data_IF_877629868019
#
_entry.id   IF_877629868019
#
_cell.length_a   1.000
_cell.length_b   1.000
_cell.length_c   1.000
_cell.angle_alpha   90.00
_cell.angle_beta   90.00
_cell.angle_gamma   90.00
#
_symmetry.space_group_name_H-M   'P 1'
#
loop_
_entity.id
_entity.type
_entity.pdbx_description
1 polymer ?
#
# COMPACT_ATOMS: atom_id res chain seq x y z
N UNK A 1 15.14 -12.40 3.77
CA UNK A 1 14.51 -11.05 4.14
C UNK A 1 12.98 -10.76 3.96
N UNK A 2 12.73 -9.84 5.37
CA UNK A 2 11.04 -9.92 5.04
C UNK A 2 10.85 -8.20 4.26
N UNK A 3 9.62 -8.40 2.95
CA UNK A 3 9.47 -7.46 2.46
C UNK A 3 8.18 -7.55 2.74
N UNK A 4 7.76 -6.10 2.72
CA UNK A 4 6.18 -5.15 3.09
C UNK A 4 6.08 -5.07 1.85
N UNK A 5 5.26 -5.15 1.14
CA UNK A 5 4.25 -3.91 0.18
C UNK A 5 2.50 -3.39 0.60
N UNK A 6 2.27 -2.19 0.21
CA UNK A 6 0.98 -1.68 0.09
C UNK A 6 0.41 -2.52 -1.35
N UNK A 7 -0.97 -2.59 -1.09
CA UNK A 7 -2.12 -3.14 -2.12
C UNK A 7 -2.34 -2.03 -3.12
N UNK A 8 -2.73 -0.92 -2.61
CA UNK A 8 -3.30 -0.16 -3.80
C UNK A 8 -2.17 0.66 -4.21
N UNK A 9 -2.71 1.07 -5.42
CA UNK A 9 -1.59 1.64 -6.73
C UNK A 9 -0.31 1.37 -6.83
N UNK A 10 0.10 0.17 -5.89
CA UNK A 10 1.24 -1.32 -6.04
C UNK A 10 0.71 -2.24 -7.26
N UNK A 11 -0.55 -2.72 -6.56
CA UNK A 11 -0.84 -4.09 -7.41
C UNK A 11 -2.60 -3.66 -8.04
N UNK A 12 -2.90 -2.68 -7.68
CA UNK A 12 -4.17 -2.10 -7.80
C UNK A 12 -4.22 -0.47 -8.42
N UNK A 13 -4.89 -0.42 -9.64
CA UNK A 13 -4.81 0.80 -9.84
C UNK A 13 -5.99 1.89 -8.82
N UNK A 14 -6.05 3.20 -8.96
CA UNK A 14 -7.74 3.81 -9.04
C UNK A 14 -8.35 3.37 -10.34
N UNK A 15 -9.76 3.83 -10.11
CA UNK A 15 -10.22 3.88 -10.68
C UNK A 15 -9.79 4.88 -12.20
N UNK A 16 -9.73 4.31 -13.00
CA UNK A 16 -9.11 5.31 -14.78
C UNK A 16 -9.75 7.02 -14.77
N UNK A 17 -11.32 6.95 -14.53
CA UNK A 17 -12.16 8.32 -14.55
C UNK A 17 -12.14 8.89 -13.46
N UNK A 18 -11.53 8.94 -12.22
CA UNK A 18 -11.43 9.39 -11.06
C UNK A 18 -10.09 10.32 -10.88
N UNK A 19 -9.86 11.35 -11.12
CA UNK A 19 -8.37 12.33 -10.81
C UNK A 19 -7.72 12.01 -9.84
N UNK A 20 -6.50 11.50 -9.76
CA UNK A 20 -6.00 11.07 -8.58
C UNK A 20 -5.65 12.36 -7.39
N UNK A 21 -5.99 13.39 -7.37
CA UNK A 21 -5.99 14.72 -6.84
C UNK A 21 -6.97 14.42 -6.05
N UNK A 22 -8.67 13.98 -6.59
CA UNK A 22 -9.57 14.31 -5.73
C UNK A 22 -9.95 12.83 -4.77
N UNK A 23 -8.82 11.76 -5.09
CA UNK A 23 -9.15 10.68 -4.39
C UNK A 23 -8.39 11.03 -3.12
N UNK A 24 -6.67 11.88 -3.34
CA UNK A 24 -6.18 12.22 -2.18
C UNK A 24 -6.62 13.34 -1.45
N UNK A 25 -7.87 14.35 -2.21
CA UNK A 25 -8.78 15.01 -1.15
C UNK A 25 -9.47 14.01 -0.54
N UNK A 26 -10.24 13.41 -0.98
CA UNK A 26 -11.00 12.45 -0.23
C UNK A 26 -10.53 11.53 0.89
N UNK A 27 -8.69 11.04 0.97
CA UNK A 27 -8.17 10.52 1.35
C UNK A 27 -7.84 10.73 2.39
N UNK A 28 -6.96 12.40 2.39
CA UNK A 28 -6.50 12.85 3.22
C UNK A 28 -7.10 14.34 4.28
N UNK A 29 -6.81 14.01 5.62
CA UNK A 29 -7.44 15.16 6.31
C UNK A 29 -6.09 16.42 6.34
N UNK A 30 -6.39 17.16 5.39
CA UNK A 30 -5.22 18.77 5.18
C UNK A 30 -5.69 19.67 6.27
N UNK A 31 -6.65 19.55 6.83
CA UNK A 31 -6.79 20.50 8.15
C UNK A 31 -5.87 20.39 9.32
N UNK A 32 -5.10 19.70 9.27
CA UNK A 32 -4.28 18.72 10.66
C UNK A 32 -3.12 18.83 10.13
N UNK A 33 -2.42 19.38 11.39
CA UNK A 33 -1.04 19.86 10.75
C UNK A 33 -0.20 18.45 10.68
N UNK A 34 -0.30 17.39 11.28
CA UNK A 34 0.50 15.97 11.31
C UNK A 34 -0.40 15.41 10.12
N UNK A 35 0.42 14.09 9.87
CA UNK A 35 -0.18 13.27 8.64
C UNK A 35 -1.52 12.55 9.41
N UNK A 36 -2.63 12.70 8.83
CA UNK A 36 -4.19 12.20 8.90
C UNK A 36 -5.01 11.80 8.63
N UNK A 37 -5.77 11.21 8.06
CA UNK A 37 -6.46 10.33 6.78
C UNK A 37 -7.33 10.04 7.45
N UNK A 38 -8.62 10.76 6.31
CA UNK A 38 -10.32 10.51 6.59
C UNK A 38 -11.00 9.46 6.53
N UNK A 39 -11.58 8.90 8.00
CA UNK A 39 -11.99 7.79 8.10
C UNK A 39 -13.66 7.85 7.75
N UNK A 40 -14.50 7.73 6.85
CA UNK A 40 -15.74 7.29 6.91
C UNK A 40 -16.68 7.39 7.97
N UNK A 41 -17.03 7.85 8.02
CA UNK A 41 -18.16 7.72 9.96
C UNK A 41 -19.54 7.36 9.32
N UNK A 42 -20.05 8.04 8.18
CA UNK A 42 -21.53 7.83 7.85
C UNK A 42 -22.02 6.95 7.08
N UNK A 43 -22.53 6.37 6.94
CA UNK A 43 -23.22 5.24 6.11
C UNK A 43 -22.78 5.37 4.85
N UNK A 44 -23.56 6.90 4.49
CA UNK A 44 -23.08 7.03 2.66
C UNK A 44 -21.70 7.07 2.03
N UNK A 45 -20.86 7.93 3.21
CA UNK A 45 -19.24 7.81 2.91
C UNK A 45 -18.73 6.59 2.38
N UNK A 46 -19.26 5.25 3.80
CA UNK A 46 -18.94 4.04 3.67
C UNK A 46 -18.96 3.63 2.08
N UNK A 47 -20.62 3.79 1.93
CA UNK A 47 -21.51 3.48 0.81
C UNK A 47 -20.43 3.71 -0.77
N UNK A 48 -19.86 5.22 -0.51
CA UNK A 48 -19.09 5.70 -1.59
C UNK A 48 -17.67 5.05 -1.80
N UNK A 49 -17.39 5.21 -0.88
CA UNK A 49 -15.92 4.14 -0.67
C UNK A 49 -16.06 3.16 -0.99
N UNK A 50 -17.02 2.30 -0.87
CA UNK A 50 -17.35 0.62 -0.79
C UNK A 50 -17.33 0.78 -2.32
N UNK A 51 -17.79 1.27 -3.23
CA UNK A 51 -18.54 1.55 -4.49
C UNK A 51 -17.41 1.56 -5.16
N UNK A 52 -16.48 2.74 -4.96
CA UNK A 52 -15.08 2.95 -5.70
C UNK A 52 -13.99 1.79 -5.16
N UNK A 53 -14.28 1.18 -4.76
CA UNK A 53 -13.23 -0.30 -4.31
C UNK A 53 -13.93 -1.68 -4.99
N UNK A 54 -15.00 -1.70 -5.95
CA UNK A 54 -15.91 -2.86 -7.06
C UNK A 54 -14.69 -2.94 -7.58
N UNK A 55 -14.32 -4.19 -7.52
CA UNK A 55 -12.71 -5.02 -8.30
C UNK A 55 -13.09 -4.68 -9.58
N UNK A 56 -14.15 -4.32 -10.79
CA UNK A 56 -14.66 -3.53 -12.08
C UNK A 56 -13.76 -2.36 -12.50
N UNK A 57 -13.66 -1.38 -11.46
CA UNK A 57 -13.67 -0.30 -11.39
C UNK A 57 -12.07 0.20 -10.38
N UNK A 58 -11.32 -1.23 -10.92
CA UNK A 58 -9.84 -0.81 -10.55
C UNK A 58 -9.04 -1.86 -10.88
N UNK A 59 -8.37 -1.79 -12.30
CA UNK A 59 -7.57 -2.35 -13.03
C UNK A 59 -6.23 -2.67 -11.75
N UNK A 60 -6.08 -4.35 -12.52
CA UNK A 60 -4.60 -4.57 -11.80
C UNK A 60 -3.41 -4.30 -12.58
N UNK A 61 -2.46 -4.02 -12.10
CA UNK A 61 -1.29 -3.40 -12.33
C UNK A 61 -0.60 -5.02 -12.55
N UNK A 62 -0.68 -5.87 -13.62
CA UNK A 62 -0.63 -6.87 -14.02
C UNK A 62 0.75 -7.40 -14.19
N UNK A 63 2.02 -6.33 -14.51
CA UNK A 63 3.36 -6.42 -14.51
C UNK A 63 4.06 -6.48 -12.95
N UNK A 64 3.28 -6.21 -11.98
CA UNK A 64 3.86 -6.29 -10.88
C UNK A 64 3.33 -7.38 -10.06
N UNK A 65 1.50 -7.77 -10.52
CA UNK A 65 1.16 -9.30 -9.60
C UNK A 65 2.30 -10.25 -10.40
N UNK A 66 2.80 -10.05 -11.21
CA UNK A 66 3.80 -10.95 -12.02
C UNK A 66 4.86 -11.10 -11.67
N UNK A 67 5.48 -9.76 -11.14
CA UNK A 67 6.82 -9.78 -10.14
C UNK A 67 6.85 -10.64 -9.02
N UNK A 68 5.95 -9.75 -8.43
CA UNK A 68 6.08 -10.24 -6.86
C UNK A 68 5.88 -12.18 -6.76
N UNK A 69 4.74 -12.44 -7.99
CA UNK A 69 4.90 -13.66 -7.81
C UNK A 69 5.89 -14.77 -8.20
N UNK A 70 6.66 -14.57 -8.97
CA UNK A 70 8.27 -14.53 -9.35
C UNK A 70 9.11 -14.49 -7.95
N UNK A 71 9.34 -13.45 -7.25
CA UNK A 71 9.62 -13.47 -6.37
C UNK A 71 9.45 -14.38 -5.22
N UNK A 72 7.76 -14.01 -4.82
CA UNK A 72 7.71 -15.52 -3.66
C UNK A 72 7.90 -16.85 -4.08
N UNK A 73 8.53 -17.24 -5.27
CA UNK A 73 9.83 -18.30 -5.45
C UNK A 73 11.08 -18.49 -4.82
N UNK A 74 11.25 -17.01 -4.80
CA UNK A 74 12.47 -17.11 -4.02
C UNK A 74 12.71 -17.96 -2.68
N UNK A 75 13.36 -18.85 -1.98
CA UNK A 75 12.83 -18.76 -0.60
C UNK A 75 13.30 -18.07 0.46
N UNK A 76 14.70 -17.30 -0.30
CA UNK A 76 14.85 -16.58 1.48
C UNK A 76 14.59 -15.19 1.28
N UNK A 77 12.86 -14.91 0.55
CA UNK A 77 12.02 -13.86 1.00
C UNK A 77 11.13 -14.47 1.66
N UNK A 78 10.46 -13.44 2.89
CA UNK A 78 9.42 -13.72 3.23
C UNK A 78 8.37 -12.48 2.43
N UNK A 79 7.31 -12.63 2.23
CA UNK A 79 6.92 -11.61 1.74
C UNK A 79 5.46 -11.27 2.39
N UNK A 80 5.06 -9.56 2.81
CA UNK A 80 3.57 -9.71 3.67
C UNK A 80 3.33 -8.54 2.98
N UNK A 81 1.90 -8.56 3.08
CA UNK A 81 0.90 -7.57 2.32
C UNK A 81 0.52 -6.57 3.56
N UNK A 82 0.24 -5.25 3.49
CA UNK A 82 0.02 -4.57 4.52
C UNK A 82 -0.66 -3.38 3.56
N UNK A 83 -2.20 -3.43 3.90
CA UNK A 83 -3.44 -2.68 3.65
C UNK A 83 -4.21 -2.16 4.25
N UNK A 84 -4.03 -0.44 4.68
CA UNK A 84 -4.73 0.08 5.11
C UNK A 84 -6.32 0.75 4.79
N UNK A 85 -6.66 -0.61 3.95
CA UNK A 85 -7.91 -0.17 3.79
C UNK A 85 -9.12 -0.80 5.00
N UNK A 86 -9.59 -0.19 5.11
CA UNK A 86 -10.75 -0.25 7.05
C UNK A 86 -11.80 -1.77 6.98
N UNK A 87 -12.08 -1.95 7.92
CA UNK A 87 -13.01 -2.82 8.42
C UNK A 87 -14.04 -3.03 7.23
N UNK A 88 -14.70 -2.49 7.16
CA UNK A 88 -15.86 -2.11 5.88
C UNK A 88 -15.59 -2.50 4.72
N UNK A 89 -14.68 -2.66 3.94
CA UNK A 89 -13.64 -3.09 2.98
C UNK A 89 -13.30 -4.31 3.14
N UNK A 90 -12.93 -5.18 4.08
CA UNK A 90 -12.53 -6.34 4.46
C UNK A 90 -12.84 -7.67 3.24
N UNK A 91 -14.00 -7.97 3.18
CA UNK A 91 -14.49 -8.69 2.28
C UNK A 91 -14.15 -8.63 0.57
N UNK A 92 -14.21 -7.55 0.34
CA UNK A 92 -13.93 -6.88 -0.78
C UNK A 92 -12.30 -7.25 -1.20
N UNK A 93 -11.98 -6.67 -0.30
CA UNK A 93 -10.31 -6.72 -0.60
C UNK A 93 -10.02 -8.49 -0.54
N UNK A 94 -10.43 -9.06 0.21
CA UNK A 94 -9.96 -10.70 0.38
C UNK A 94 -10.60 -11.60 -0.80
N UNK A 95 -11.74 -11.26 -1.61
CA UNK A 95 -12.29 -11.41 -2.76
C UNK A 95 -11.45 -10.76 -4.11
N UNK A 96 -10.67 -9.91 -3.79
CA UNK A 96 -10.05 -9.22 -4.95
C UNK A 96 -8.66 -9.54 -4.56
N UNK A 97 -8.36 -10.39 -3.30
CA UNK A 97 -6.75 -11.04 -3.65
C UNK A 97 -6.82 -12.50 -4.05
N UNK A 98 -7.98 -12.92 -3.67
CA UNK A 98 -8.41 -14.46 -4.35
C UNK A 98 -8.45 -14.18 -5.85
N UNK A 99 -9.06 -13.48 -6.45
CA UNK A 99 -8.94 -13.49 -7.59
C UNK A 99 -8.25 -13.08 -8.71
N UNK A 100 -7.31 -12.26 -8.02
CA UNK A 100 -5.61 -11.93 -8.56
C UNK A 100 -4.51 -13.00 -8.24
N UNK A 101 -4.93 -14.26 -7.40
CA UNK A 101 -3.85 -15.27 -6.91
C UNK A 101 -2.72 -14.08 -5.84
N UNK A 102 -3.17 -12.88 -5.19
CA UNK A 102 -2.32 -12.64 -4.59
C UNK A 102 -2.44 -12.75 -3.16
N UNK A 103 -3.70 -13.65 -2.76
CA UNK A 103 -3.84 -14.30 -1.70
C UNK A 103 -2.94 -15.58 -1.04
N UNK A 104 -2.18 -16.29 -2.09
CA UNK A 104 -1.28 -17.34 -2.03
C UNK A 104 0.10 -16.98 -2.17
N UNK A 105 0.58 -15.32 -2.62
CA UNK A 105 1.81 -15.10 -2.34
C UNK A 105 2.36 -14.37 -1.31
N UNK A 106 1.92 -14.36 -0.22
CA UNK A 106 1.97 -13.14 0.95
C UNK A 106 1.62 -14.52 1.89
N UNK A 107 3.05 -14.63 2.65
CA UNK A 107 3.40 -15.30 3.91
C UNK A 107 2.18 -14.22 5.24
N UNK A 108 2.41 -12.63 5.06
CA UNK A 108 1.28 -12.60 6.05
C UNK A 108 0.47 -11.75 4.79
N UNK A 109 -0.73 -11.06 5.64
CA UNK A 109 -1.64 -10.45 4.85
C UNK A 109 -2.55 -9.53 6.12
N UNK A 110 -2.06 -7.92 6.27
CA UNK A 110 -2.43 -7.69 6.81
C UNK A 110 -3.39 -6.59 6.71
N UNK A 111 -4.83 -6.26 6.99
CA UNK A 111 -5.87 -5.37 7.09
C UNK A 111 -6.19 -4.45 7.94
N UNK A 112 -6.30 -3.10 7.80
CA UNK A 112 -6.87 -2.63 8.92
C UNK A 112 -7.97 -2.63 9.62
N UNK A 113 -8.16 -3.59 10.41
CA UNK A 113 -9.42 -4.11 10.63
C UNK A 113 -9.80 -3.15 11.78
N UNK A 114 -8.97 -2.84 12.37
CA UNK A 114 -9.37 -1.46 13.61
C UNK A 114 -9.57 -0.16 13.57
N UNK A 115 -9.13 -0.32 11.62
CA UNK A 115 -9.90 1.41 11.19
C UNK A 115 -9.03 2.20 12.11
N UNK A 116 -7.98 1.91 12.00
CA UNK A 116 -6.58 2.90 13.11
C UNK A 116 -6.35 3.66 11.84
N UNK A 117 -5.46 5.10 12.17
CA UNK A 117 -4.95 5.91 11.05
C UNK A 117 -3.91 5.00 10.20
N UNK A 118 -3.80 5.22 8.75
CA UNK A 118 -3.12 4.32 8.05
C UNK A 118 -1.82 4.63 8.25
N UNK A 119 -1.07 5.03 8.85
CA UNK A 119 0.57 5.14 8.93
C UNK A 119 0.76 4.70 10.62
N UNK A 120 0.03 4.87 11.64
CA UNK A 120 -0.21 4.02 12.69
C UNK A 120 0.00 2.55 12.60
N UNK A 121 -1.15 2.02 11.68
CA UNK A 121 -1.43 0.66 11.90
C UNK A 121 0.12 0.38 10.67
N UNK A 122 0.56 0.50 9.39
CA UNK A 122 1.24 0.24 8.88
C UNK A 122 2.95 0.62 9.54
N UNK A 123 2.93 1.32 10.64
CA UNK A 123 4.32 1.74 11.34
C UNK A 123 3.84 0.13 12.33
N UNK A 124 2.93 0.13 12.96
CA UNK A 124 2.72 -1.11 14.07
C UNK A 124 3.13 -2.55 13.48
N UNK A 125 2.16 -2.58 12.04
CA UNK A 125 2.64 -4.06 11.37
C UNK A 125 4.50 -4.66 11.07
N UNK A 126 5.24 -3.13 10.58
CA UNK A 126 6.52 -3.06 9.86
C UNK A 126 7.34 -3.44 11.11
N UNK A 127 6.89 -2.83 12.32
CA UNK A 127 7.44 -3.14 14.01
C UNK A 127 7.06 -4.60 14.19
N UNK A 128 6.26 -5.00 14.34
CA UNK A 128 6.10 -6.18 14.40
C UNK A 128 6.69 -7.31 13.71
N UNK A 129 6.78 -7.26 12.31
CA UNK A 129 6.71 -8.48 11.84
C UNK A 129 8.17 -7.93 10.70
N UNK A 130 8.99 -6.90 11.93
CA UNK A 130 10.42 -7.20 11.11
C UNK A 130 10.85 -6.89 9.64
N UNK A 131 10.17 -5.79 9.33
CA UNK A 131 10.25 -5.65 7.84
C UNK A 131 11.04 -4.79 7.38
N UNK A 132 12.24 -5.26 5.88
CA UNK A 132 13.43 -4.69 6.40
C UNK A 132 13.57 -3.83 5.35
N UNK A 133 12.65 -4.41 3.94
CA UNK A 133 12.17 -3.58 2.71
C UNK A 133 10.42 -3.15 3.04
N UNK A 134 10.32 -2.08 2.91
CA UNK A 134 8.71 -1.52 2.43
C UNK A 134 8.40 -0.90 1.54
N UNK A 135 7.75 -0.59 0.25
CA UNK A 135 6.86 -0.30 -0.72
C UNK A 135 5.75 0.22 -0.70
N UNK A 136 5.99 1.31 -1.07
CA UNK A 136 4.51 2.05 -1.42
C UNK A 136 4.26 3.47 -2.21
N UNK A 137 3.32 3.44 -2.45
CA UNK A 137 2.65 4.96 -3.15
C UNK A 137 2.71 6.38 -2.42
N UNK A 138 2.45 6.23 -0.96
CA UNK A 138 2.29 7.19 -0.46
C UNK A 138 3.43 7.93 0.33
N UNK A 139 3.85 8.58 -0.54
CA UNK A 139 5.36 9.58 0.20
C UNK A 139 4.93 10.37 1.40
N UNK A 140 3.83 10.51 1.42
CA UNK A 140 3.39 10.96 2.83
C UNK A 140 3.95 10.31 4.43
N UNK A 141 2.87 9.08 4.06
CA UNK A 141 3.13 7.44 5.35
C UNK A 141 4.83 7.38 5.16
N UNK A 142 5.53 7.26 3.56
CA UNK A 142 6.93 7.00 3.93
C UNK A 142 8.01 8.05 4.57
N UNK A 143 8.00 8.83 4.33
CA UNK A 143 8.16 10.05 5.30
C UNK A 143 7.97 10.00 7.02
N UNK A 144 6.45 9.57 7.09
CA UNK A 144 6.14 9.08 8.63
C UNK A 144 7.20 7.94 8.62
N UNK A 145 6.91 6.69 8.08
CA UNK A 145 7.93 5.57 8.70
C UNK A 145 9.14 5.70 8.65
N UNK A 146 9.88 7.01 7.61
CA UNK A 146 11.45 6.90 7.64
C UNK A 146 11.70 7.61 9.19
N UNK A 147 10.80 8.59 9.60
CA UNK A 147 11.07 8.85 11.21
C UNK A 147 11.19 7.87 11.95
N UNK A 148 10.41 6.96 12.08
CA UNK A 148 9.19 5.81 13.32
C UNK A 148 9.74 4.55 12.96
N UNK A 149 10.65 4.53 12.11
CA UNK A 149 10.56 2.59 11.83
C UNK A 149 12.33 2.59 11.57
N UNK A 150 13.64 3.38 12.67
CA UNK A 150 14.74 3.90 11.73
C UNK A 150 15.40 2.11 11.31
N UNK A 151 16.17 2.19 10.10
CA UNK A 151 16.92 1.28 9.46
C UNK A 151 15.88 0.33 8.44
N UNK A 152 14.93 0.60 8.50
CA UNK A 152 13.81 -0.24 7.36
C UNK A 152 14.73 0.78 6.07
N UNK A 153 14.49 -0.10 4.92
CA UNK A 153 14.48 0.33 3.57
C UNK A 153 12.84 0.79 2.66
N UNK A 154 13.40 2.48 3.20
CA UNK A 154 11.55 2.27 2.05
C UNK A 154 11.74 2.96 0.61
N UNK A 155 10.89 2.10 -0.68
CA UNK A 155 10.94 2.37 -1.68
C UNK A 155 9.95 3.01 -2.09
N UNK A 156 9.62 3.89 -2.87
CA UNK A 156 8.65 4.55 -3.17
C UNK A 156 8.12 4.17 -4.54
N UNK A 157 6.83 3.70 -5.14
CA UNK A 157 6.48 3.49 -6.02
C UNK A 157 5.77 4.84 -6.73
N UNK A 158 6.82 5.15 -7.71
CA UNK A 158 6.37 6.48 -8.12
C UNK A 158 6.39 6.36 -9.84
N UNK A 159 5.68 5.35 -10.65
CA UNK A 159 5.89 4.98 -11.92
C UNK A 159 5.02 6.51 -12.73
N UNK A 160 4.77 7.16 -12.16
CA UNK A 160 4.92 8.64 -13.10
C UNK A 160 6.10 9.52 -12.93
N UNK A 161 6.59 9.39 -12.19
CA UNK A 161 8.42 10.17 -12.08
C UNK A 161 7.96 11.49 -11.58
N UNK A 162 6.87 11.63 -10.65
CA UNK A 162 6.62 12.90 -9.75
C UNK A 162 7.29 13.21 -9.21
N UNK A 163 8.31 14.79 -8.92
CA UNK A 163 9.55 15.18 -8.61
C UNK A 163 9.05 15.74 -7.10
N UNK A 164 9.17 14.95 -6.37
CA UNK A 164 9.25 15.59 -4.66
C UNK A 164 10.67 15.32 -4.13
N UNK A 165 10.44 16.02 -3.04
CA UNK A 165 11.58 15.83 -2.02
C UNK A 165 11.53 14.26 -1.45
N UNK A 166 12.07 13.82 -1.42
CA UNK A 166 11.94 12.32 -1.23
C UNK A 166 13.53 11.45 -0.03
N UNK A 167 14.03 13.02 0.87
CA UNK A 167 15.23 12.81 1.64
C UNK A 167 14.92 11.13 2.38
N UNK A 168 16.44 10.17 2.00
CA UNK A 168 16.00 8.75 2.36
C UNK A 168 15.25 8.08 2.30
N UNK A 169 14.18 8.23 0.96
CA UNK A 169 13.41 7.50 0.65
C UNK A 169 14.17 7.04 -1.13
N UNK A 170 14.11 6.00 -1.26
CA UNK A 170 14.27 5.80 -2.60
C UNK A 170 13.00 5.55 -3.38
N UNK A 171 13.29 6.38 -4.61
CA UNK A 171 11.85 6.21 -5.82
C UNK A 171 12.56 5.34 -6.62
N UNK A 172 11.50 4.16 -7.05
CA UNK A 172 11.09 3.19 -8.08
C UNK A 172 10.60 3.71 -9.01
N UNK A 173 10.87 3.35 -10.39
CA UNK A 173 9.32 3.36 -11.77
C UNK A 173 8.52 2.36 -11.79
N UNK A 174 9.28 1.39 -11.18
CA UNK A 174 9.20 0.07 -11.59
C UNK A 174 9.29 -0.79 -10.31
N UNK A 175 8.57 -1.53 -10.24
CA UNK A 175 8.47 -2.84 -9.20
C UNK A 175 9.97 -3.58 -8.92
N UNK A 176 9.95 -4.28 -10.33
CA UNK A 176 11.08 -4.92 -11.04
C UNK A 176 12.30 -4.64 -10.31
N UNK A 177 12.50 -2.73 -10.01
CA UNK A 177 13.82 -1.58 -10.00
C UNK A 177 13.94 -2.06 -8.36
N UNK A 178 13.43 -2.80 -7.55
CA UNK A 178 13.63 -3.07 -6.08
C UNK A 178 14.26 -4.71 -5.78
N UNK A 179 14.56 -4.87 -6.98
CA UNK A 179 15.64 -6.29 -6.79
C UNK A 179 17.33 -6.06 -6.71
N UNK A 180 17.46 -4.59 -7.47
CA UNK A 180 18.85 -3.48 -6.90
C UNK A 180 18.91 -3.73 -5.60
N UNK A 181 17.63 -3.74 -4.86
CA UNK A 181 18.36 -3.51 -3.02
C UNK A 181 17.56 -5.12 -2.29
N UNK A 182 17.46 -5.94 -2.84
CA UNK A 182 17.27 -7.53 -2.77
C UNK A 182 18.52 -8.24 -2.89
N UNK A 183 19.32 -8.38 -1.89
CA UNK A 183 20.44 -9.46 -1.79
C UNK A 183 20.20 -10.62 -0.57
#
# INVERSE_FOLDING_TARGET
MNIGFDLDRVFINYPPFIPPKLIDWLYKDYSKKELSYSIPHSPLAKLIRRSSHIPIFRPKIKQNISFVKNLAQTPSHKLFLISSRYKFLEKLTSQLLQKTGLAQVFQGIYLNSANAQPHLFKEAVIKENRIALYVDDDLALLKHLHKTCPGIRLLWYNPQNRQHDANGITPIHNLADMVKFIK
#
